data_IF_170053319594
#
_entry.id   IF_170053319594
#
_cell.length_a   1.000
_cell.length_b   1.000
_cell.length_c   1.000
_cell.angle_alpha   90.00
_cell.angle_beta   90.00
_cell.angle_gamma   90.00
#
_symmetry.space_group_name_H-M   'P 1'
#
loop_
_entity.id
_entity.type
_entity.pdbx_description
1 polymer ?
#
# COMPACT_ATOMS: atom_id res chain seq x y z
N UNK A 1 -10.89 22.32 -19.07
CA UNK A 1 -9.50 22.22 -17.74
C UNK A 1 -10.41 22.47 -16.61
N UNK A 2 -11.16 21.86 -15.61
CA UNK A 2 -12.60 22.01 -14.30
C UNK A 2 -11.21 22.72 -13.82
N UNK A 3 -12.35 24.12 -13.48
CA UNK A 3 -11.77 25.12 -13.02
C UNK A 3 -11.67 24.70 -11.58
N UNK A 4 -11.45 23.79 -10.61
CA UNK A 4 -11.55 23.89 -9.18
C UNK A 4 -11.18 25.12 -8.59
N UNK A 5 -11.78 25.41 -7.24
CA UNK A 5 -11.66 26.42 -6.35
C UNK A 5 -10.31 26.00 -5.85
N UNK A 6 -9.53 27.10 -5.57
CA UNK A 6 -8.03 26.85 -4.44
C UNK A 6 -8.18 26.27 -3.27
N UNK A 7 -9.35 26.29 -2.33
CA UNK A 7 -9.64 25.38 -1.39
C UNK A 7 -9.48 24.36 -1.81
N UNK A 8 -10.62 23.71 -2.64
CA UNK A 8 -10.75 22.56 -3.46
C UNK A 8 -9.22 21.61 -3.40
N UNK A 9 -8.74 22.35 -4.20
CA UNK A 9 -7.51 21.77 -4.58
C UNK A 9 -6.65 21.78 -3.54
N UNK A 10 -6.37 22.49 -2.50
CA UNK A 10 -5.49 22.45 -1.19
C UNK A 10 -6.25 21.09 -0.72
N UNK A 11 -7.68 20.92 -0.25
CA UNK A 11 -8.04 19.88 0.33
C UNK A 11 -7.99 18.47 -0.43
N UNK A 12 -8.11 18.49 -1.47
CA UNK A 12 -7.27 17.50 -2.58
C UNK A 12 -6.15 16.95 -2.49
N UNK A 13 -5.56 17.51 -2.34
CA UNK A 13 -3.77 17.54 -2.26
C UNK A 13 -3.33 16.76 -1.03
N UNK A 14 -4.38 17.46 0.17
CA UNK A 14 -4.05 16.74 1.63
C UNK A 14 -4.03 15.52 1.51
N UNK A 15 -5.65 15.10 0.66
CA UNK A 15 -6.41 13.83 1.15
C UNK A 15 -5.31 12.95 0.26
N UNK A 16 -4.29 13.56 -0.81
CA UNK A 16 -3.92 12.72 -1.99
C UNK A 16 -2.48 12.38 -1.04
N UNK A 17 -1.98 13.30 -0.36
CA UNK A 17 -0.46 12.86 0.83
C UNK A 17 -0.63 11.98 1.54
N UNK A 18 -2.06 12.41 2.24
CA UNK A 18 -2.57 11.48 3.19
C UNK A 18 -2.45 10.04 2.69
N UNK A 19 -3.29 10.16 1.58
CA UNK A 19 -3.34 8.29 0.27
C UNK A 19 -2.19 8.02 0.93
N UNK A 20 -1.47 8.45 -0.28
CA UNK A 20 0.12 8.23 -0.33
C UNK A 20 0.82 7.64 0.71
N UNK A 21 0.55 8.16 2.12
CA UNK A 21 1.27 7.96 3.21
C UNK A 21 0.45 6.59 4.02
N UNK A 22 -0.70 6.32 3.83
CA UNK A 22 -1.58 5.11 4.01
C UNK A 22 -1.06 3.55 3.07
N UNK A 23 -1.11 3.85 2.27
CA UNK A 23 -0.58 3.39 1.10
C UNK A 23 0.50 2.07 1.48
N UNK A 24 1.44 3.22 1.60
CA UNK A 24 2.98 3.16 1.66
C UNK A 24 3.33 2.19 3.11
N UNK A 25 2.58 2.87 4.27
CA UNK A 25 2.60 2.05 5.09
C UNK A 25 1.71 0.84 5.85
N UNK A 26 0.41 1.19 5.28
CA UNK A 26 -0.65 0.31 5.21
C UNK A 26 -1.09 -1.15 4.77
N UNK A 27 -0.22 -0.74 3.41
CA UNK A 27 -0.39 -2.21 2.96
C UNK A 27 0.06 -3.21 3.11
N UNK A 28 1.19 -3.19 3.60
CA UNK A 28 1.87 -4.78 3.74
C UNK A 28 1.74 -5.06 5.44
N UNK A 29 1.01 -4.15 6.06
CA UNK A 29 0.36 -5.17 7.15
C UNK A 29 -1.01 -5.64 7.31
N UNK A 30 -2.00 -4.92 6.38
CA UNK A 30 -2.79 -5.26 5.83
C UNK A 30 -2.88 -6.82 5.35
N UNK A 31 -1.82 -6.65 4.18
CA UNK A 31 -1.77 -7.95 3.53
C UNK A 31 -1.30 -9.16 4.40
N UNK A 32 -0.54 -8.64 5.26
CA UNK A 32 0.49 -9.73 6.61
C UNK A 32 -1.22 -10.24 7.01
N UNK A 33 -1.38 -9.09 7.33
CA UNK A 33 -3.00 -9.34 8.46
C UNK A 33 -3.90 -10.47 8.02
N UNK A 34 -4.32 -10.40 6.54
CA UNK A 34 -5.38 -11.24 6.25
C UNK A 34 -4.58 -12.41 5.86
N UNK A 35 -3.44 -12.64 5.65
CA UNK A 35 -2.55 -14.16 5.36
C UNK A 35 -2.62 -14.81 6.42
N UNK A 36 -2.62 -13.66 7.82
CA UNK A 36 -2.68 -14.82 8.75
C UNK A 36 -4.06 -14.80 9.21
N UNK A 37 -5.00 -14.45 9.02
CA UNK A 37 -6.44 -14.34 9.59
C UNK A 37 -6.93 -15.45 8.64
N UNK A 38 -6.52 -15.92 7.26
CA UNK A 38 -6.94 -16.87 6.56
C UNK A 38 -6.40 -18.19 7.01
N UNK A 39 -5.42 -18.12 7.31
CA UNK A 39 -4.36 -19.30 7.49
C UNK A 39 -3.95 -19.88 6.36
N UNK A 40 -2.87 -20.75 6.41
CA UNK A 40 -2.97 -21.75 5.61
C UNK A 40 -3.43 -23.39 5.46
N UNK A 41 -3.57 -24.07 4.47
CA UNK A 41 -4.19 -25.44 4.61
C UNK A 41 -3.79 -26.14 5.83
N UNK A 42 -5.13 -26.78 6.28
CA UNK A 42 -4.42 -27.80 7.51
C UNK A 42 -3.51 -28.59 7.38
N UNK A 43 -2.48 -28.47 8.79
CA UNK A 43 -1.08 -29.14 8.48
C UNK A 43 -0.29 -28.28 7.85
N UNK A 44 0.00 -27.40 7.91
CA UNK A 44 0.75 -25.85 7.53
C UNK A 44 1.05 -25.28 8.45
N UNK A 45 2.68 -25.43 8.99
CA UNK A 45 3.12 -24.51 10.46
C UNK A 45 3.02 -23.03 10.46
N UNK A 46 2.18 -22.50 11.36
CA UNK A 46 1.95 -21.42 12.01
C UNK A 46 3.16 -20.39 11.22
N UNK A 47 2.83 -19.43 10.56
CA UNK A 47 3.29 -19.08 9.72
C UNK A 47 4.06 -17.58 10.55
N UNK A 48 5.31 -17.76 10.86
CA UNK A 48 5.97 -17.01 11.75
C UNK A 48 6.35 -15.28 11.20
N UNK A 49 6.02 -14.49 12.04
CA UNK A 49 5.87 -13.03 11.34
C UNK A 49 7.52 -12.58 11.20
N UNK A 50 8.75 -13.38 11.66
CA UNK A 50 10.02 -13.28 11.01
C UNK A 50 10.69 -13.78 9.87
N UNK A 51 9.76 -14.52 9.72
CA UNK A 51 9.94 -15.50 7.89
C UNK A 51 9.44 -14.29 6.96
N UNK A 52 8.34 -14.20 7.34
CA UNK A 52 7.21 -13.43 6.27
C UNK A 52 7.58 -11.98 6.03
N UNK A 53 8.38 -11.27 7.10
CA UNK A 53 8.86 -10.06 7.17
C UNK A 53 10.32 -10.04 6.15
N UNK A 54 10.80 -10.63 6.56
CA UNK A 54 12.27 -11.24 5.47
C UNK A 54 12.18 -11.83 4.31
N UNK A 55 11.21 -12.57 3.83
CA UNK A 55 11.05 -12.67 2.13
C UNK A 55 10.06 -11.81 1.71
N UNK A 56 9.17 -11.75 2.33
CA UNK A 56 7.76 -10.90 1.15
C UNK A 56 7.88 -9.26 1.82
N UNK A 57 8.82 -8.78 2.62
CA UNK A 57 8.85 -7.74 3.00
C UNK A 57 9.55 -7.08 1.88
N UNK A 58 10.67 -6.95 1.13
CA UNK A 58 11.52 -6.68 0.46
C UNK A 58 10.33 -6.54 -1.58
N UNK A 59 9.94 -7.83 -1.28
CA UNK A 59 9.21 -7.80 -2.76
C UNK A 59 8.07 -7.11 -2.49
N UNK A 60 6.98 -7.17 -1.62
CA UNK A 60 6.10 -6.34 -1.62
C UNK A 60 5.97 -4.91 -1.32
N UNK A 61 7.49 -4.13 -1.12
CA UNK A 61 7.69 -3.02 -1.03
C UNK A 61 8.02 -2.16 -2.07
N UNK A 62 8.71 -3.17 -2.86
CA UNK A 62 9.38 -2.48 -4.13
C UNK A 62 7.93 -3.04 -4.64
N UNK A 63 7.17 -3.54 -4.72
CA UNK A 63 5.54 -3.87 -5.93
C UNK A 63 4.27 -2.49 -5.24
N UNK A 64 4.42 -2.28 -4.29
CA UNK A 64 4.01 -1.63 -3.86
C UNK A 64 4.60 0.40 -4.20
N UNK A 65 5.65 0.08 -3.70
CA UNK A 65 6.50 1.51 -4.02
C UNK A 65 6.16 1.95 -5.79
N UNK A 66 6.26 0.79 -6.89
CA UNK A 66 6.51 0.96 -7.96
C UNK A 66 4.64 1.01 -8.56
N UNK A 67 4.10 0.54 -7.83
CA UNK A 67 2.72 0.88 -8.27
C UNK A 67 2.25 2.20 -8.06
N UNK A 68 2.40 2.26 -6.34
CA UNK A 68 2.63 4.16 -6.51
C UNK A 68 3.20 5.38 -7.26
N UNK A 69 4.69 4.46 -7.55
CA UNK A 69 5.11 5.72 -8.48
C UNK A 69 4.51 5.90 -9.80
N UNK A 70 4.06 4.75 -10.01
CA UNK A 70 3.09 4.52 -11.71
C UNK A 70 1.86 5.23 -11.85
N UNK A 71 1.13 5.02 -10.61
CA UNK A 71 -0.19 5.39 -10.49
C UNK A 71 0.07 7.38 -10.23
N UNK A 72 0.88 7.69 -9.82
CA UNK A 72 1.38 8.90 -9.65
C UNK A 72 2.13 9.37 -10.76
N UNK A 73 3.02 8.74 -11.15
CA UNK A 73 3.44 9.51 -12.72
C UNK A 73 2.76 8.88 -14.19
N UNK A 74 1.62 8.14 -13.76
CA UNK A 74 0.84 8.09 -15.02
C UNK A 74 -0.81 8.74 -15.10
N UNK A 75 -0.90 10.09 -13.53
CA UNK A 75 -1.47 10.64 -13.94
C UNK A 75 -1.09 12.25 -14.19
N UNK A 76 0.37 12.18 -14.35
CA UNK A 76 1.00 13.44 -14.77
C UNK A 76 1.23 13.42 -16.36
N UNK A 77 1.04 12.46 -17.15
CA UNK A 77 0.93 11.77 -18.84
C UNK A 77 -0.30 12.27 -18.98
#
# INVERSE_FOLDING_TARGET
>A
MAKLSKETKQRLQTVFQAGQFVIRWGFIPTVLYLGFARGGDPGMPEPNILRCAVSVGPSLCVSVHLCVCLSVFGLAI
#
